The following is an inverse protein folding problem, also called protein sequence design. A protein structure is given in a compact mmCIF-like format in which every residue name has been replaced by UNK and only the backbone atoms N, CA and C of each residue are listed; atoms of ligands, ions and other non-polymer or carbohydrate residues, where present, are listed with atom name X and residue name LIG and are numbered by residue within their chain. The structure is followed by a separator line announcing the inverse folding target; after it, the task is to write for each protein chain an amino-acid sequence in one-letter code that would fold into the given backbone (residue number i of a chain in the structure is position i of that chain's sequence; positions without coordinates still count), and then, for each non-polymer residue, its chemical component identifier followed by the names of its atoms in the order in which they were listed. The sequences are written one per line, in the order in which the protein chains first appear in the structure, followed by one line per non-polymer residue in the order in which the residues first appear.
data_IF_827134702458
#
_entry.id   IF_827134702458
#
_cell.length_a   1.000
_cell.length_b   1.000
_cell.length_c   1.000
_cell.angle_alpha   90.00
_cell.angle_beta   90.00
_cell.angle_gamma   90.00
#
_symmetry.space_group_name_H-M   'P 1'
#
loop_
_entity.id
_entity.type
_entity.pdbx_description
1 polymer ?
#
# COMPACT_ATOMS: atom_id res chain seq x y z
N UNK A 1 24.64 16.57 -35.37
CA UNK A 1 25.31 16.16 -34.50
C UNK A 1 24.41 16.22 -33.39
N UNK A 2 24.43 15.09 -32.48
CA UNK A 2 23.55 14.00 -31.81
C UNK A 2 24.23 14.82 -29.99
N UNK A 3 23.01 15.16 -29.66
CA UNK A 3 23.29 15.71 -27.74
C UNK A 3 23.51 15.51 -27.33
N UNK A 4 24.94 15.71 -26.52
CA UNK A 4 25.60 15.15 -25.61
C UNK A 4 24.97 14.13 -24.84
N UNK A 5 23.87 14.37 -24.11
CA UNK A 5 23.12 14.11 -23.12
C UNK A 5 22.18 12.84 -23.34
N UNK A 6 22.21 12.32 -24.51
CA UNK A 6 21.56 11.01 -25.46
C UNK A 6 19.74 11.35 -24.63
N UNK A 7 19.26 10.72 -25.64
CA UNK A 7 17.92 10.91 -25.93
C UNK A 7 17.01 10.02 -24.65
N UNK A 8 18.10 9.48 -24.00
CA UNK A 8 17.20 8.92 -22.71
C UNK A 8 17.04 10.24 -20.82
N UNK A 9 15.53 10.54 -21.06
CA UNK A 9 15.36 11.41 -20.02
C UNK A 9 15.82 10.25 -18.64
N UNK A 10 17.43 10.41 -18.21
CA UNK A 10 17.46 10.06 -16.72
C UNK A 10 16.50 10.83 -16.06
N UNK A 11 15.61 10.26 -15.34
CA UNK A 11 14.70 10.67 -14.68
C UNK A 11 15.27 11.14 -13.05
N UNK A 12 15.31 12.58 -13.01
CA UNK A 12 16.21 12.67 -11.38
C UNK A 12 16.09 11.67 -10.51
N UNK A 13 17.27 10.77 -10.18
CA UNK A 13 17.22 9.87 -9.00
C UNK A 13 17.27 10.43 -7.85
N UNK A 14 15.95 10.61 -7.25
CA UNK A 14 16.13 11.14 -6.01
C UNK A 14 14.76 11.36 -5.93
N UNK A 15 13.78 10.53 -4.88
CA UNK A 15 12.92 10.98 -4.30
C UNK A 15 12.31 12.10 -3.61
N UNK A 16 12.23 13.54 -4.81
CA UNK A 16 12.08 14.85 -3.92
C UNK A 16 10.91 14.51 -3.18
N UNK A 17 11.13 14.94 -1.63
CA UNK A 17 9.43 14.99 -0.65
C UNK A 17 8.60 16.05 -1.55
N UNK A 18 7.36 14.95 -1.51
CA UNK A 18 6.30 15.97 -1.50
C UNK A 18 5.87 17.03 -0.75
N UNK A 19 6.19 17.92 -1.39
CA UNK A 19 5.11 19.16 -0.44
C UNK A 19 3.87 18.88 0.36
N UNK A 20 4.03 19.33 1.37
CA UNK A 20 2.34 18.75 2.02
C UNK A 20 1.28 19.83 1.16
N UNK A 21 1.21 20.45 0.49
CA UNK A 21 0.43 20.75 -0.45
C UNK A 21 0.29 20.16 -1.55
N UNK A 22 1.11 18.83 -2.06
CA UNK A 22 0.71 18.46 -3.14
C UNK A 22 0.93 16.45 -2.52
N UNK A 23 1.11 16.67 -1.26
CA UNK A 23 0.60 15.67 -0.75
C UNK A 23 -0.87 15.37 -0.33
N UNK A 24 -1.51 16.76 0.16
CA UNK A 24 -2.82 16.70 0.63
C UNK A 24 -3.47 17.16 -0.71
N UNK A 25 -3.31 17.07 -1.88
CA UNK A 25 -3.96 17.12 -2.93
C UNK A 25 -4.26 15.20 -4.03
N UNK A 26 -2.74 15.08 -3.61
CA UNK A 26 -3.22 13.81 -4.04
C UNK A 26 -3.85 12.91 -3.29
N UNK A 27 -4.09 13.14 -2.36
CA UNK A 27 -4.68 12.32 -0.99
C UNK A 27 -6.06 12.65 -1.42
N UNK A 28 -6.56 13.86 -1.50
CA UNK A 28 -7.78 13.93 -2.00
C UNK A 28 -8.05 13.13 -3.26
N UNK A 29 -7.09 13.58 -4.13
CA UNK A 29 -7.80 12.12 -5.85
C UNK A 29 -7.70 11.05 -4.95
N UNK A 30 -7.16 10.61 -3.92
CA UNK A 30 -6.92 8.79 -3.73
C UNK A 30 -8.01 8.64 -3.32
N UNK A 31 -8.38 9.71 -2.10
CA UNK A 31 -10.52 9.71 -1.88
C UNK A 31 -10.77 9.54 -2.92
N UNK A 32 -11.30 10.40 -3.80
CA UNK A 32 -12.27 9.92 -4.94
C UNK A 32 -12.41 9.07 -5.64
N UNK A 33 -10.60 8.61 -5.80
CA UNK A 33 -10.60 7.22 -6.54
C UNK A 33 -11.32 6.25 -6.41
N UNK A 34 -10.91 5.99 -4.96
CA UNK A 34 -11.88 5.01 -3.86
C UNK A 34 -13.25 5.04 -4.19
N UNK A 35 -13.67 6.23 -3.58
CA UNK A 35 -14.93 6.18 -3.61
C UNK A 35 -15.73 6.07 -4.93
N UNK A 36 -15.21 5.94 -5.76
CA UNK A 36 -15.70 5.93 -7.60
C UNK A 36 -15.41 4.22 -7.93
N UNK A 37 -14.65 3.87 -6.63
CA UNK A 37 -14.54 2.03 -7.19
C UNK A 37 -13.11 1.99 -7.56
N UNK A 38 -12.46 3.17 -8.21
CA UNK A 38 -11.05 2.57 -8.77
C UNK A 38 -10.20 2.72 -7.61
N UNK A 39 -10.07 1.34 -7.01
CA UNK A 39 -9.38 1.07 -5.62
C UNK A 39 -7.63 0.77 -5.86
N UNK A 40 -7.67 0.33 -6.87
CA UNK A 40 -6.20 0.02 -7.98
C UNK A 40 -5.59 1.31 -7.69
N UNK A 41 -5.87 2.34 -8.33
CA UNK A 41 -5.12 3.47 -8.38
C UNK A 41 -5.00 4.54 -7.05
N UNK A 42 -6.51 4.49 -6.46
CA UNK A 42 -6.49 4.78 -5.16
C UNK A 42 -5.01 4.20 -4.22
N UNK A 43 -5.19 3.55 -4.32
CA UNK A 43 -3.73 2.10 -3.66
C UNK A 43 -2.39 2.84 -4.15
N UNK A 44 -2.31 3.21 -5.00
CA UNK A 44 -0.75 3.73 -5.60
C UNK A 44 -0.67 4.93 -5.10
N UNK A 45 -1.82 5.82 -5.01
CA UNK A 45 -2.04 6.98 -3.95
C UNK A 45 -1.28 7.67 -3.03
N UNK A 46 -2.04 6.41 -2.06
CA UNK A 46 -1.74 6.23 -0.70
C UNK A 46 -0.51 5.54 -0.48
N UNK A 47 -0.04 4.74 -1.31
CA UNK A 47 1.47 4.36 -0.87
C UNK A 47 2.81 5.51 -1.71
N UNK A 48 2.44 5.66 -2.54
CA UNK A 48 3.22 7.30 -3.00
C UNK A 48 3.14 8.41 -1.98
N UNK A 49 2.15 8.78 -1.12
CA UNK A 49 1.70 9.71 -0.23
C UNK A 49 1.89 9.30 1.39
N UNK A 50 2.14 8.19 1.39
CA UNK A 50 2.38 7.68 2.64
C UNK A 50 0.96 8.03 3.75
N UNK A 51 -0.05 7.80 2.90
CA UNK A 51 -1.84 8.00 3.59
C UNK A 51 -1.91 6.70 4.45
N UNK A 52 -1.96 6.56 5.85
CA UNK A 52 -2.48 5.20 6.62
C UNK A 52 -3.64 5.09 6.57
N UNK A 53 -4.29 6.12 6.75
CA UNK A 53 -5.92 5.75 6.90
C UNK A 53 -6.52 5.29 5.50
N UNK A 54 -5.67 5.98 4.13
CA UNK A 54 -6.09 5.44 2.97
C UNK A 54 -5.64 3.53 2.77
N UNK A 55 -4.25 3.79 3.32
CA UNK A 55 -3.60 2.63 3.43
C UNK A 55 -4.73 0.90 4.12
N UNK A 56 -5.10 1.94 5.42
CA UNK A 56 -5.46 0.35 5.92
C UNK A 56 -6.89 0.38 5.56
N UNK A 57 -7.74 1.62 4.68
CA UNK A 57 -9.24 1.09 4.08
C UNK A 57 -8.85 0.04 2.58
N UNK A 58 -7.84 0.34 2.04
CA UNK A 58 -7.48 -0.24 0.85
C UNK A 58 -7.25 -1.77 1.16
N UNK A 59 -6.13 -2.05 2.51
CA UNK A 59 -5.73 -3.34 3.41
C UNK A 59 -7.32 -4.24 3.76
N UNK A 60 -8.32 -3.16 4.10
CA UNK A 60 -9.68 -4.05 4.61
C UNK A 60 -10.29 -4.50 3.86
N UNK A 61 -10.06 -3.86 2.50
CA UNK A 61 -11.03 -4.83 1.10
C UNK A 61 -9.84 -5.45 0.89
N UNK A 62 -9.03 -5.75 1.06
CA UNK A 62 -7.80 -6.89 0.44
C UNK A 62 -8.26 -8.34 1.54
N UNK A 63 -8.68 -7.96 2.56
CA UNK A 63 -9.02 -9.05 3.85
C UNK A 63 -10.47 -9.78 2.72
N UNK A 64 -11.63 -8.22 2.90
CA UNK A 64 -12.73 -9.25 1.97
C UNK A 64 -12.66 -9.76 0.71
N UNK A 65 -11.83 -9.61 0.24
CA UNK A 65 -11.74 -9.97 -1.12
C UNK A 65 -10.58 -11.33 -0.85
N UNK A 66 -10.11 -11.66 -0.08
CA UNK A 66 -9.64 -12.79 0.45
C UNK A 66 -8.02 -12.66 -0.20
N UNK A 67 -7.31 -11.60 0.02
CA UNK A 67 -5.85 -11.10 -0.64
C UNK A 67 -5.47 -10.40 0.81
N UNK A 68 -5.14 -11.97 2.42
CA UNK A 68 -4.43 -11.15 3.03
C UNK A 68 -2.89 -10.81 3.12
N UNK A 69 -2.47 -11.57 2.28
CA UNK A 69 -1.44 -10.91 2.11
C UNK A 69 -0.52 -9.23 1.29
N UNK A 70 -1.77 -9.11 0.69
CA UNK A 70 -1.68 -8.03 0.51
C UNK A 70 -1.78 -6.94 1.49
N UNK A 71 -2.78 -7.01 2.14
CA UNK A 71 -3.86 -6.28 3.36
C UNK A 71 -2.46 -6.53 4.42
N UNK A 72 -1.91 -7.38 4.62
CA UNK A 72 -0.65 -7.76 5.26
C UNK A 72 0.76 -6.41 5.13
N UNK A 73 0.94 -6.36 3.83
CA UNK A 73 1.80 -5.29 3.24
C UNK A 73 1.16 -3.80 3.58
N UNK A 74 -0.04 -3.45 2.81
CA UNK A 74 -0.67 -2.45 3.37
C UNK A 74 -0.98 -1.88 4.93
N UNK A 75 -1.01 -2.97 5.78
CA UNK A 75 -1.03 -2.34 7.18
C UNK A 75 0.15 -2.18 7.84
N UNK A 76 1.36 -2.89 7.11
CA UNK A 76 2.50 -2.79 7.85
C UNK A 76 2.79 -1.19 6.86
N UNK A 77 3.04 -0.83 5.72
CA UNK A 77 3.22 0.37 5.06
C UNK A 77 2.34 1.56 5.69
N UNK A 78 0.83 1.23 6.08
CA UNK A 78 0.67 2.41 7.24
C UNK A 78 0.88 2.50 8.70
N UNK A 79 1.79 1.62 9.04
CA UNK A 79 2.69 1.87 10.90
C UNK A 79 1.36 1.26 11.52
N UNK A 80 0.68 0.17 10.87
CA UNK A 80 -0.87 -0.19 11.85
C UNK A 80 -0.48 -1.60 12.94
N UNK A 81 0.11 -1.61 13.26
CA UNK A 81 0.54 -2.42 14.35
C UNK A 81 -0.32 -3.51 14.64
N UNK A 82 -1.69 -2.89 15.29
CA UNK A 82 -2.72 -4.07 15.93
C UNK A 82 -3.34 -4.42 14.09
N UNK A 83 -3.64 -4.03 13.22
CA UNK A 83 -4.04 -4.62 12.40
C UNK A 83 -3.04 -5.80 11.43
N UNK A 84 -1.41 -5.12 11.61
CA UNK A 84 -0.44 -6.90 11.65
C UNK A 84 -0.35 -7.36 12.38
N UNK A 85 -0.28 -7.41 13.97
CA UNK A 85 -0.28 -8.44 14.64
C UNK A 85 -1.50 -8.97 15.11
N UNK A 86 -2.72 -8.86 14.85
CA UNK A 86 -4.13 -9.53 14.17
C UNK A 86 -3.79 -10.79 13.04
N UNK A 87 -3.21 -9.99 12.09
CA UNK A 87 -3.37 -10.89 10.81
C UNK A 87 -2.30 -11.68 11.06
N UNK A 88 -0.69 -11.64 11.89
CA UNK A 88 0.29 -12.34 11.80
C UNK A 88 -0.46 -13.62 12.79
N UNK A 89 -0.99 -13.50 13.87
CA UNK A 89 -1.45 -14.56 14.69
C UNK A 89 -2.13 -15.51 14.27
N UNK A 90 -3.38 -14.60 13.39
CA UNK A 90 -4.46 -15.40 12.61
C UNK A 90 -3.26 -16.69 11.59
N UNK A 91 -2.51 -16.02 11.40
CA UNK A 91 -1.41 -16.88 10.36
C UNK A 91 -1.18 -17.70 10.99
N UNK A 92 0.05 -17.70 11.97
CA UNK A 92 0.16 -18.32 12.70
C UNK A 92 -0.44 -19.48 13.65
N UNK A 93 -1.80 -19.05 13.49
CA UNK A 93 -2.77 -20.14 14.76
C UNK A 93 -2.91 -21.42 13.72
N UNK A 94 -3.08 -20.92 12.03
CA UNK A 94 -3.34 -21.82 10.70
C UNK A 94 -2.24 -22.74 10.82
N UNK A 95 -1.21 -22.08 11.01
CA UNK A 95 0.32 -22.95 10.45
C UNK A 95 0.59 -23.98 12.25
N UNK A 96 -0.09 -23.82 13.11
CA UNK A 96 -0.02 -24.29 14.16
C UNK A 96 -1.02 -25.50 13.99
N UNK A 97 -2.25 -24.58 13.67
CA UNK A 97 -3.02 -26.31 13.15
C UNK A 97 -2.72 -26.87 12.23
N UNK A 98 -2.43 -26.84 11.38
CA UNK A 98 -1.81 -27.80 10.23
C UNK A 98 -0.31 -28.82 10.88
N UNK A 99 0.25 -28.29 11.75
CA UNK A 99 1.43 -28.98 12.86
C UNK A 99 0.83 -29.79 12.89
N UNK A 100 -0.47 -29.75 13.70
CA UNK A 100 -1.13 -30.64 15.09
C UNK A 100 -1.75 -32.02 14.11
N UNK A 101 -2.32 -31.73 13.10
CA UNK A 101 -2.55 -32.14 12.19
C UNK A 101 -2.24 -33.70 11.55
N UNK A 102 -0.97 -33.28 11.18
CA UNK A 102 0.62 -34.36 11.06
C UNK A 102 0.78 -35.68 12.13
N UNK A 103 0.07 -34.97 13.39
CA UNK A 103 0.86 -35.59 14.54
C UNK A 103 -0.51 -37.03 15.11
#
# INVERSE_FOLDING_TARGET
MLPREGFLKIGKTGNRPLSSSDRAALIRKGNEQYNSGNVELAKRIFITTGYSDGLIRVGDRCIENGDPLEALRLYWLASAPGKVDALLEQTASVIRRWLSEGE
#
